data_IF_284450273640
#
_entry.id   IF_284450273640
#
_cell.length_a   1.000
_cell.length_b   1.000
_cell.length_c   1.000
_cell.angle_alpha   90.00
_cell.angle_beta   90.00
_cell.angle_gamma   90.00
#
_symmetry.space_group_name_H-M   'P 1'
#
loop_
_entity.id
_entity.type
_entity.pdbx_description
1 polymer ?
#
# COMPACT_ATOMS: atom_id res chain seq x y z
N UNK A 1 0.32 21.64 11.74
CA UNK A 1 -0.53 20.98 12.08
C UNK A 1 -1.43 21.44 10.94
N UNK A 2 -1.83 19.85 10.24
CA UNK A 2 -3.00 20.30 9.03
C UNK A 2 -4.69 19.50 9.66
N UNK A 3 -5.08 20.30 8.87
CA UNK A 3 -6.89 20.02 9.12
C UNK A 3 -7.42 19.24 8.33
N UNK A 4 -8.31 18.91 8.43
CA UNK A 4 -9.10 17.86 7.05
C UNK A 4 -10.51 17.80 7.77
N UNK A 5 -11.31 18.09 6.61
CA UNK A 5 -12.59 18.75 6.56
C UNK A 5 -13.04 18.01 5.68
N UNK A 6 -14.46 16.96 5.54
CA UNK A 6 -15.20 16.62 4.80
C UNK A 6 -16.75 16.68 4.87
N UNK A 7 -17.64 17.24 3.84
CA UNK A 7 -18.91 17.29 4.01
C UNK A 7 -19.89 16.79 3.20
N UNK A 8 -20.59 15.49 3.56
CA UNK A 8 -21.88 15.04 2.96
C UNK A 8 -23.51 16.09 3.03
N UNK A 9 -24.19 16.19 2.45
CA UNK A 9 -25.26 16.91 1.94
C UNK A 9 -26.11 15.61 1.79
N UNK A 10 -27.56 15.75 2.10
CA UNK A 10 -28.49 15.12 1.93
C UNK A 10 -29.90 15.24 2.15
N UNK A 11 -31.06 15.28 1.01
CA UNK A 11 -32.25 15.85 1.79
C UNK A 11 -33.25 15.20 2.75
N UNK A 12 -34.12 15.64 3.51
CA UNK A 12 -34.97 14.82 4.38
C UNK A 12 -35.78 13.93 3.38
N UNK A 13 -36.21 14.20 2.41
CA UNK A 13 -36.81 13.30 1.45
C UNK A 13 -36.38 12.12 1.32
N UNK A 14 -34.97 12.21 0.88
CA UNK A 14 -34.19 11.03 0.74
C UNK A 14 -33.62 9.95 1.79
N UNK A 15 -33.68 11.00 3.26
CA UNK A 15 -33.78 9.56 4.32
C UNK A 15 -34.93 8.85 4.68
N UNK A 16 -36.18 10.02 4.21
CA UNK A 16 -37.52 8.98 4.63
C UNK A 16 -37.98 8.13 3.76
N UNK A 17 -37.34 7.83 2.48
CA UNK A 17 -37.74 6.86 1.08
C UNK A 17 -36.45 5.94 1.49
N UNK A 18 -35.50 6.45 1.82
CA UNK A 18 -34.52 5.31 2.02
C UNK A 18 -34.92 4.12 3.49
N UNK A 19 -35.61 5.56 4.97
CA UNK A 19 -35.69 4.44 6.09
C UNK A 19 -37.09 3.48 5.66
N UNK A 20 -37.80 4.18 4.84
CA UNK A 20 -39.33 3.58 4.39
C UNK A 20 -39.27 1.81 3.30
N UNK A 21 -38.47 2.37 2.41
CA UNK A 21 -38.92 1.54 1.37
C UNK A 21 -37.05 0.47 2.01
N UNK A 22 -35.77 0.64 2.25
CA UNK A 22 -34.45 0.03 2.64
C UNK A 22 -34.71 -0.29 3.78
N UNK A 23 -34.98 0.64 4.93
CA UNK A 23 -34.87 0.01 6.63
C UNK A 23 -33.67 0.45 6.34
N UNK A 24 -32.91 1.22 5.70
CA UNK A 24 -31.27 1.83 6.13
C UNK A 24 -31.13 3.47 6.57
N UNK A 25 -30.55 3.29 7.73
CA UNK A 25 -30.41 4.97 8.39
C UNK A 25 -29.49 5.68 7.55
N UNK A 26 -29.57 6.59 6.34
CA UNK A 26 -28.82 7.39 5.56
C UNK A 26 -27.99 8.33 6.49
N UNK A 27 -28.21 8.21 7.70
CA UNK A 27 -27.14 9.28 8.44
C UNK A 27 -26.16 8.55 9.21
N UNK A 28 -26.45 7.21 9.68
CA UNK A 28 -25.66 6.18 9.78
C UNK A 28 -24.40 5.97 8.69
N UNK A 29 -25.01 5.29 7.51
CA UNK A 29 -24.51 4.98 6.54
C UNK A 29 -23.43 6.21 5.75
N UNK A 30 -23.83 7.19 5.98
CA UNK A 30 -23.12 8.46 5.50
C UNK A 30 -21.94 8.85 6.17
N UNK A 31 -22.42 8.53 7.95
CA UNK A 31 -21.23 9.16 8.80
C UNK A 31 -20.25 8.09 8.75
N UNK A 32 -19.97 7.02 8.46
CA UNK A 32 -19.45 5.49 8.58
C UNK A 32 -18.81 5.82 7.04
N UNK A 33 -18.90 6.57 5.88
CA UNK A 33 -18.59 6.47 4.44
C UNK A 33 -17.41 7.55 4.72
N UNK A 34 -17.65 8.57 5.09
CA UNK A 34 -17.58 10.15 5.72
C UNK A 34 -15.73 9.75 6.77
N UNK A 35 -16.03 8.87 7.61
CA UNK A 35 -15.22 8.56 8.28
C UNK A 35 -13.83 7.34 7.52
N UNK A 36 -14.40 6.56 6.99
CA UNK A 36 -13.58 5.64 5.75
C UNK A 36 -12.73 6.61 4.88
N UNK A 37 -13.27 7.41 4.06
CA UNK A 37 -12.54 8.14 3.31
C UNK A 37 -11.42 9.33 4.15
N UNK A 38 -12.01 9.88 5.26
CA UNK A 38 -10.75 10.65 6.08
C UNK A 38 -9.62 9.55 6.36
N UNK A 39 -9.77 8.38 7.17
CA UNK A 39 -8.69 7.39 7.09
C UNK A 39 -7.86 7.05 6.36
N UNK A 40 -8.76 7.22 5.17
CA UNK A 40 -7.93 6.24 3.16
C UNK A 40 -6.68 7.78 3.09
N UNK A 41 -7.30 9.03 3.60
CA UNK A 41 -6.58 10.47 3.36
C UNK A 41 -5.82 10.24 3.68
N UNK A 42 -6.08 10.23 5.26
CA UNK A 42 -4.63 9.93 6.06
C UNK A 42 -3.65 9.05 6.05
N UNK A 43 -3.97 7.66 5.35
CA UNK A 43 -3.41 7.01 5.36
C UNK A 43 -2.22 7.09 3.70
N UNK A 44 -2.81 7.47 2.87
CA UNK A 44 -2.24 8.54 1.57
C UNK A 44 -1.10 9.40 1.80
N UNK A 45 -1.57 10.86 2.72
CA UNK A 45 -0.78 11.49 3.52
C UNK A 45 0.31 11.15 3.83
N UNK A 46 0.46 9.80 4.93
CA UNK A 46 1.33 8.88 5.21
C UNK A 46 2.26 8.73 5.00
N UNK A 47 1.71 7.70 3.84
CA UNK A 47 2.33 7.16 2.39
C UNK A 47 3.25 7.69 1.80
N UNK A 48 2.94 9.45 1.14
CA UNK A 48 3.78 10.15 0.85
C UNK A 48 4.68 10.78 0.85
N UNK A 49 4.57 10.84 2.39
CA UNK A 49 5.70 11.09 3.08
C UNK A 49 6.44 10.61 3.33
N UNK A 50 6.38 9.52 3.58
CA UNK A 50 7.24 8.12 3.92
C UNK A 50 7.98 8.16 2.66
N UNK A 51 7.01 7.96 1.53
CA UNK A 51 8.27 8.03 -0.04
C UNK A 51 8.94 9.17 0.15
N UNK A 52 8.40 10.52 0.30
CA UNK A 52 9.14 12.24 -0.17
C UNK A 52 10.91 12.07 0.84
N UNK A 53 10.57 11.31 1.77
CA UNK A 53 11.64 11.45 3.06
C UNK A 53 11.98 10.45 2.84
N UNK A 54 12.16 9.30 2.49
CA UNK A 54 13.45 8.11 2.37
C UNK A 54 14.56 8.19 1.56
N UNK A 55 15.63 8.05 2.27
CA UNK A 55 17.05 8.46 2.48
C UNK A 55 17.55 7.45 1.25
N UNK A 56 16.65 6.18 0.34
CA UNK A 56 17.29 5.01 -0.31
C UNK A 56 16.23 5.03 -1.41
N UNK A 57 16.79 5.00 -2.38
CA UNK A 57 15.97 5.15 -3.92
C UNK A 57 16.61 3.93 -4.96
N UNK A 58 16.41 2.77 -5.19
CA UNK A 58 16.67 2.38 -5.94
C UNK A 58 15.50 2.17 -7.37
N UNK A 59 16.34 2.59 -8.90
CA UNK A 59 15.48 1.98 -10.25
C UNK A 59 15.78 0.50 -10.81
N UNK A 60 14.44 0.80 -10.91
CA UNK A 60 14.35 -0.87 -11.94
C UNK A 60 13.15 -1.08 -12.99
N UNK A 61 13.49 -1.53 -13.80
CA UNK A 61 13.12 -0.93 -15.39
C UNK A 61 12.28 -2.61 -15.80
N UNK A 62 10.96 -2.36 -15.97
CA UNK A 62 10.24 -3.26 -15.72
C UNK A 62 10.23 -4.11 -17.87
N UNK A 63 10.81 -3.01 -18.39
CA UNK A 63 11.14 -3.63 -20.04
C UNK A 63 13.12 -3.86 -20.39
N UNK A 64 13.24 -3.70 -18.91
CA UNK A 64 15.21 -4.09 -19.09
C UNK A 64 15.55 -5.16 -19.73
N UNK A 65 14.51 -6.46 -19.88
CA UNK A 65 14.93 -7.30 -20.54
C UNK A 65 14.82 -7.57 -21.35
N UNK A 66 13.79 -6.26 -22.49
CA UNK A 66 13.79 -6.03 -24.36
C UNK A 66 15.39 -5.65 -24.47
N UNK A 67 15.93 -4.42 -23.53
CA UNK A 67 16.77 -3.94 -24.13
C UNK A 67 17.88 -4.83 -23.83
N UNK A 68 18.39 -5.77 -22.58
CA UNK A 68 19.51 -7.16 -22.51
C UNK A 68 19.36 -7.68 -23.79
N UNK A 69 17.76 -8.09 -24.52
CA UNK A 69 18.30 -8.94 -25.96
C UNK A 69 18.99 -8.71 -26.84
N UNK A 70 19.77 -7.22 -26.83
CA UNK A 70 20.64 -7.45 -27.63
C UNK A 70 22.03 -8.00 -27.37
N UNK A 71 22.53 -8.40 -26.16
CA UNK A 71 23.65 -8.67 -25.62
C UNK A 71 23.47 -9.85 -24.99
N UNK A 72 22.48 -10.79 -24.78
CA UNK A 72 21.82 -12.00 -24.33
C UNK A 72 21.12 -12.46 -24.81
N UNK A 73 20.56 -13.51 -25.43
CA UNK A 73 19.55 -14.43 -25.83
C UNK A 73 18.74 -14.89 -24.80
N UNK A 74 19.34 -14.98 -23.58
CA UNK A 74 18.79 -16.02 -22.17
C UNK A 74 17.79 -15.47 -21.51
N UNK A 75 17.71 -13.61 -21.58
CA UNK A 75 16.74 -13.93 -20.82
C UNK A 75 15.37 -13.39 -20.85
N UNK A 76 14.43 -14.36 -20.05
CA UNK A 76 13.27 -13.85 -20.58
C UNK A 76 12.27 -13.17 -19.28
N UNK A 77 11.38 -12.87 -19.48
CA UNK A 77 10.43 -11.60 -18.83
C UNK A 77 10.40 -12.26 -16.82
N UNK A 78 10.32 -13.54 -16.76
CA UNK A 78 10.31 -14.10 -15.82
C UNK A 78 11.67 -14.07 -15.11
N UNK A 79 12.72 -13.87 -15.12
CA UNK A 79 13.99 -14.09 -14.76
C UNK A 79 13.78 -12.46 -14.40
N UNK A 80 14.03 -11.58 -15.44
CA UNK A 80 14.07 -10.06 -14.83
C UNK A 80 12.97 -9.78 -13.95
N UNK A 81 11.78 -10.11 -13.68
CA UNK A 81 10.93 -10.50 -12.67
C UNK A 81 11.88 -10.73 -11.41
N UNK A 82 12.34 -11.79 -11.45
CA UNK A 82 13.47 -12.05 -10.39
C UNK A 82 14.06 -11.29 -9.56
N UNK A 83 14.68 -10.62 -10.76
CA UNK A 83 16.22 -9.27 -10.40
C UNK A 83 14.94 -8.24 -9.55
N UNK A 84 13.86 -8.20 -9.65
CA UNK A 84 13.08 -7.20 -8.53
C UNK A 84 13.15 -7.52 -7.03
N UNK A 85 13.41 -8.99 -6.74
CA UNK A 85 13.57 -9.66 -5.55
C UNK A 85 14.78 -9.22 -4.90
N UNK A 86 15.82 -8.91 -6.33
CA UNK A 86 17.11 -8.83 -5.59
C UNK A 86 17.20 -7.15 -4.99
N UNK A 87 16.51 -6.85 -5.71
CA UNK A 87 16.40 -4.80 -5.64
C UNK A 87 16.12 -4.73 -4.21
N UNK A 88 14.89 -5.58 -3.96
CA UNK A 88 14.29 -5.32 -2.60
C UNK A 88 14.79 -5.71 -1.69
N UNK A 89 15.61 -6.84 -1.63
CA UNK A 89 16.52 -7.25 -0.54
C UNK A 89 18.00 -6.60 -0.26
N UNK A 90 18.17 -5.54 -1.02
CA UNK A 90 19.29 -4.71 -1.38
C UNK A 90 18.89 -3.59 -0.43
N UNK A 91 17.38 -3.25 -0.53
CA UNK A 91 16.57 -1.68 -0.08
C UNK A 91 17.09 -1.98 1.32
N UNK A 92 16.00 -3.79 1.89
CA UNK A 92 16.00 -3.92 2.95
C UNK A 92 17.20 -4.54 3.91
N UNK A 93 18.59 -4.51 3.18
CA UNK A 93 19.88 -4.91 4.06
C UNK A 93 20.41 -2.73 3.80
N UNK A 94 19.87 -2.40 3.32
CA UNK A 94 20.45 -0.55 3.54
C UNK A 94 19.43 -0.09 4.86
N UNK A 95 18.18 -0.54 5.06
CA UNK A 95 17.22 -0.17 5.81
C UNK A 95 17.95 -0.50 7.43
N UNK A 96 18.29 -2.40 7.17
CA UNK A 96 18.64 -2.87 8.50
C UNK A 96 20.61 -2.19 8.70
N UNK A 97 21.25 -1.90 8.03
CA UNK A 97 22.10 -1.45 8.07
C UNK A 97 22.41 0.04 8.48
N UNK A 98 21.36 0.64 8.73
CA UNK A 98 20.83 1.86 9.31
C UNK A 98 20.11 1.85 10.32
N UNK A 99 19.73 1.35 10.69
CA UNK A 99 18.34 0.97 12.36
C UNK A 99 19.15 0.31 12.73
N UNK A 100 19.94 -0.79 12.43
CA UNK A 100 20.89 -1.66 13.49
C UNK A 100 19.69 -2.44 13.83
N UNK A 101 18.39 -2.87 13.63
CA UNK A 101 17.51 -3.09 14.42
C UNK A 101 16.62 -4.27 13.51
N UNK A 102 16.87 -4.55 12.37
CA UNK A 102 16.15 -5.18 11.65
C UNK A 102 16.05 -4.54 10.40
N UNK A 103 15.42 -5.42 9.40
CA UNK A 103 15.57 -4.97 7.79
C UNK A 103 13.65 -4.57 7.77
N UNK A 104 13.39 -4.65 6.70
CA UNK A 104 12.52 -3.87 6.12
C UNK A 104 11.20 -5.16 6.49
N UNK A 105 10.32 -4.97 6.68
CA UNK A 105 9.24 -6.16 7.55
C UNK A 105 7.90 -5.67 6.83
N UNK A 106 7.44 -4.64 5.95
CA UNK A 106 6.30 -4.29 5.03
C UNK A 106 6.99 -3.35 3.61
N UNK A 107 5.82 -3.80 2.40
CA UNK A 107 6.15 -3.36 1.50
C UNK A 107 4.89 -2.70 1.08
N UNK A 108 4.77 -1.78 0.44
CA UNK A 108 3.70 -0.93 0.07
C UNK A 108 3.78 -0.92 -1.61
N UNK A 109 2.98 -1.26 -2.82
CA UNK A 109 3.01 -1.67 -4.06
C UNK A 109 1.92 -1.03 -4.79
N UNK A 110 2.01 -0.21 -5.94
CA UNK A 110 1.02 -0.40 -6.65
C UNK A 110 0.78 -1.02 -7.50
N UNK A 111 -1.01 -0.59 -7.91
CA UNK A 111 -1.37 -1.85 -8.59
C UNK A 111 -0.70 -2.70 -9.57
N UNK A 112 -0.15 -1.96 -10.90
CA UNK A 112 1.16 -2.51 -11.91
C UNK A 112 2.18 -3.32 -11.00
N UNK A 113 2.65 -2.81 -9.95
CA UNK A 113 3.60 -3.69 -9.48
C UNK A 113 3.35 -4.75 -8.64
N UNK A 114 1.86 -4.99 -8.12
CA UNK A 114 1.28 -6.24 -7.56
C UNK A 114 1.01 -7.18 -8.57
N UNK A 115 0.66 -6.80 -9.89
CA UNK A 115 0.53 -7.68 -10.86
C UNK A 115 2.20 -8.23 -10.65
N UNK A 116 2.83 -7.67 -11.16
CA UNK A 116 4.34 -8.55 -11.03
C UNK A 116 4.62 -9.12 -9.76
N UNK A 117 4.10 -9.00 -8.73
CA UNK A 117 4.89 -9.80 -7.40
C UNK A 117 3.93 -11.03 -7.38
N UNK A 118 2.95 -10.98 -8.20
CA UNK A 118 1.34 -12.53 -8.74
C UNK A 118 2.34 -13.46 -9.26
N UNK A 119 3.38 -13.12 -10.28
CA UNK A 119 4.25 -13.61 -10.58
C UNK A 119 5.74 -14.22 -10.44
N UNK A 120 5.80 -13.82 -8.91
CA UNK A 120 7.22 -14.25 -8.68
C UNK A 120 7.01 -15.60 -7.40
N UNK A 121 7.95 -16.33 -7.62
CA UNK A 121 7.65 -17.57 -7.05
C UNK A 121 7.54 -17.77 -5.79
N UNK A 122 8.24 -16.45 -5.15
CA UNK A 122 8.50 -16.43 -3.39
C UNK A 122 7.37 -15.67 -2.58
N UNK A 123 6.26 -15.18 -3.65
CA UNK A 123 5.03 -14.12 -3.37
C UNK A 123 3.77 -15.34 -2.75
N UNK A 124 3.63 -15.29 -1.84
CA UNK A 124 2.71 -15.89 -1.12
C UNK A 124 1.29 -15.24 -0.70
N UNK A 125 -0.11 -15.43 -1.69
CA UNK A 125 -1.29 -14.60 -1.29
C UNK A 125 -1.71 -15.41 -0.51
N UNK A 126 -1.96 -14.33 0.48
CA UNK A 126 -2.99 -14.47 2.28
C UNK A 126 -4.59 -14.94 0.96
N UNK A 127 -4.75 -16.08 1.80
CA UNK A 127 -6.25 -16.20 1.65
C UNK A 127 -7.21 -15.18 1.75
N UNK A 128 -7.25 -14.57 0.48
CA UNK A 128 -8.66 -13.17 0.25
C UNK A 128 -9.76 -14.14 -0.03
N UNK A 129 -10.71 -13.90 0.60
CA UNK A 129 -11.96 -14.30 1.16
C UNK A 129 -12.09 -13.58 -0.20
N UNK A 130 -12.25 -13.85 -1.67
CA UNK A 130 -12.82 -13.34 -2.96
C UNK A 130 -13.55 -12.04 -3.05
N UNK A 131 -14.73 -12.46 -1.47
CA UNK A 131 -15.76 -11.13 -1.99
C UNK A 131 -15.18 -9.96 -0.98
N UNK A 132 -14.32 -10.29 -0.01
CA UNK A 132 -13.45 -8.85 0.44
C UNK A 132 -12.80 -8.27 -0.33
N UNK A 133 -12.39 -8.76 -1.54
CA UNK A 133 -11.74 -7.93 -2.22
C UNK A 133 -12.12 -6.56 -3.18
N UNK A 134 -13.21 -7.22 -3.56
CA UNK A 134 -14.22 -6.68 -4.99
C UNK A 134 -15.04 -5.62 -4.04
N UNK A 135 -14.87 -4.85 -2.61
CA UNK A 135 -15.09 -4.35 -2.07
C UNK A 135 -14.02 -2.88 -1.18
N UNK A 136 -12.98 -3.07 -1.47
CA UNK A 136 -11.77 -2.66 -0.42
C UNK A 136 -11.62 -1.19 -1.57
N UNK A 137 -11.97 -0.23 -0.96
CA UNK A 137 -11.41 1.06 -1.36
C UNK A 137 -10.02 1.72 -0.82
N UNK A 138 -9.61 1.09 -0.41
CA UNK A 138 -8.49 1.45 0.76
C UNK A 138 -7.15 0.58 0.16
N UNK A 139 -6.08 0.81 1.03
CA UNK A 139 -4.71 0.00 0.84
C UNK A 139 -5.31 -1.38 1.79
N UNK A 140 -4.73 -2.45 0.73
CA UNK A 140 -5.22 -3.59 1.36
C UNK A 140 -3.87 -4.68 1.80
N UNK A 141 -3.52 -5.85 2.39
CA UNK A 141 -3.11 -6.56 2.49
C UNK A 141 -3.28 -7.58 1.20
N UNK A 142 -2.51 -8.02 0.35
CA UNK A 142 -2.33 -9.15 -0.34
C UNK A 142 -1.60 -10.32 -0.21
N UNK A 143 -0.64 -9.78 0.58
CA UNK A 143 0.33 -11.63 0.90
C UNK A 143 1.32 -11.19 1.31
N UNK A 144 2.57 -12.10 1.64
CA UNK A 144 3.97 -12.16 1.83
C UNK A 144 4.83 -12.52 0.93
N UNK A 145 6.16 -11.51 0.86
CA UNK A 145 6.84 -11.93 -0.19
C UNK A 145 8.18 -12.77 0.93
N UNK A 146 8.27 -13.86 0.49
CA UNK A 146 9.21 -14.39 0.97
C UNK A 146 9.31 -14.94 2.61
N UNK A 147 7.97 -14.90 3.12
CA UNK A 147 7.93 -15.00 4.58
C UNK A 147 8.65 -13.92 5.11
N UNK A 148 9.04 -12.93 5.15
CA UNK A 148 10.14 -11.90 5.52
C UNK A 148 8.71 -10.28 5.43
N UNK A 149 8.44 -9.88 4.27
CA UNK A 149 7.55 -9.05 3.93
C UNK A 149 6.21 -9.37 3.69
N UNK A 150 5.60 -7.96 4.87
CA UNK A 150 4.19 -7.88 4.16
C UNK A 150 3.89 -7.20 3.29
N UNK A 151 2.86 -7.19 2.17
CA UNK A 151 3.03 -7.02 0.77
C UNK A 151 1.36 -5.97 1.14
N UNK A 152 1.18 -4.62 0.81
CA UNK A 152 -0.01 -4.19 0.54
C UNK A 152 0.14 -3.56 -0.41
N UNK A 153 -0.97 -3.66 -1.20
CA UNK A 153 -1.28 -3.07 -2.41
C UNK A 153 -2.22 -1.44 -2.28
N UNK A 154 -1.43 -0.48 -2.92
CA UNK A 154 -2.09 0.60 -2.75
C UNK A 154 -2.81 1.39 -4.14
N UNK A 155 -4.18 1.21 -4.48
CA UNK A 155 -4.57 1.54 -6.10
C UNK A 155 -3.97 3.08 -6.12
N UNK A 156 -3.95 4.02 -5.38
CA UNK A 156 -3.46 5.43 -5.43
C UNK A 156 -2.36 5.98 -5.50
N UNK A 157 -1.33 5.05 -4.92
CA UNK A 157 0.19 5.07 -5.36
C UNK A 157 0.29 5.81 -6.46
N UNK A 158 1.07 6.35 -6.95
CA UNK A 158 1.85 6.48 -8.26
C UNK A 158 2.08 5.21 -9.33
N UNK A 159 2.03 5.49 -10.43
CA UNK A 159 1.79 3.72 -10.67
C UNK A 159 4.04 3.35 -10.87
N UNK A 160 3.91 2.09 -10.67
CA UNK A 160 5.29 1.85 -10.76
C UNK A 160 6.36 1.95 -9.67
N UNK A 161 5.69 2.31 -8.60
CA UNK A 161 6.33 2.76 -6.81
C UNK A 161 5.95 1.47 -6.16
N UNK A 162 7.26 1.08 -5.60
CA UNK A 162 7.76 0.85 -3.67
C UNK A 162 8.07 1.99 -2.94
N UNK A 163 7.45 1.07 -1.76
CA UNK A 163 7.92 1.87 -0.68
C UNK A 163 8.10 0.49 0.50
N UNK A 164 9.55 0.57 0.62
CA UNK A 164 9.58 -0.50 1.99
C UNK A 164 9.95 0.29 3.08
N UNK A 165 9.60 -0.79 4.11
CA UNK A 165 9.71 0.42 5.24
C UNK A 165 9.78 -0.78 6.63
N UNK A 166 10.39 -0.15 7.42
CA UNK A 166 10.39 -0.92 8.87
C UNK A 166 9.77 -0.75 10.04
N UNK A 167 8.78 -1.66 10.69
CA UNK A 167 7.80 -1.00 11.49
C UNK A 167 8.25 -2.01 12.54
N UNK A 168 9.02 -1.15 13.61
CA UNK A 168 9.49 -1.66 15.28
C UNK A 168 8.58 -1.92 15.70
N UNK A 169 8.87 -2.32 17.31
CA UNK A 169 7.63 -2.81 18.12
C UNK A 169 7.92 -1.39 19.11
N UNK A 170 8.84 -0.83 19.44
CA UNK A 170 8.53 0.22 20.40
C UNK A 170 8.82 1.75 19.80
N UNK A 171 8.16 2.64 20.22
CA UNK A 171 8.33 3.86 19.80
C UNK A 171 9.84 4.63 19.50
N UNK A 172 10.39 3.85 20.05
CA UNK A 172 11.81 4.28 19.54
C UNK A 172 12.46 4.17 18.42
N UNK A 173 11.99 3.13 17.85
CA UNK A 173 11.88 2.23 16.82
C UNK A 173 11.37 2.66 15.23
N UNK A 174 10.62 4.15 15.88
CA UNK A 174 9.79 4.39 14.66
C UNK A 174 10.75 6.04 13.95
N UNK A 175 10.47 5.97 12.58
CA UNK A 175 10.91 7.51 12.16
C UNK A 175 9.87 8.37 11.77
N UNK A 176 8.49 8.12 12.01
CA UNK A 176 7.26 9.06 11.63
C UNK A 176 6.41 8.25 12.52
N UNK A 177 5.46 9.76 13.11
CA UNK A 177 4.79 9.66 14.31
C UNK A 177 3.85 10.18 13.66
N UNK A 178 2.31 9.55 14.17
CA UNK A 178 1.50 10.11 13.71
C UNK A 178 0.09 10.16 15.13
N UNK A 179 0.44 11.63 15.29
CA UNK A 179 -0.13 12.36 16.89
C UNK A 179 -1.45 13.14 16.47
N UNK A 180 -2.77 12.50 16.51
CA UNK A 180 -3.90 12.93 16.47
C UNK A 180 -4.18 13.96 17.24
N UNK A 181 -4.38 15.23 16.91
CA UNK A 181 -4.91 16.36 18.22
C UNK A 181 -6.45 16.27 18.64
N UNK A 182 -7.21 16.07 17.27
CA UNK A 182 -8.49 15.82 17.50
C UNK A 182 -8.56 14.31 17.03
N UNK A 183 -9.15 13.29 17.67
CA UNK A 183 -9.46 11.97 16.96
C UNK A 183 -10.39 11.92 16.28
N UNK A 184 -10.82 11.13 15.49
CA UNK A 184 -12.05 11.00 14.38
C UNK A 184 -13.20 10.46 15.29
#
# INVERSE_FOLDING_TARGET
>A
VEERKLRATWSPELAQDVSAFHNIDAEAELTALLSEQIAAEIDREILRDLRKFAPWQLRWDVNGWRRQAGFSTNYTQKDWNQELMTKVNQISAQIHKATLRGGANFIVVSSEISAVFDNLEYFHVSDANAEADQYNMGIERVGALQNRYQVYRDPYSPAWSIILGHKGKSLLDTGYIYAPYVPM
#
